data_IF_189584135696
#
_entry.id   IF_189584135696
#
_cell.length_a   1.000
_cell.length_b   1.000
_cell.length_c   1.000
_cell.angle_alpha   90.00
_cell.angle_beta   90.00
_cell.angle_gamma   90.00
#
_symmetry.space_group_name_H-M   'P 1'
#
loop_
_entity.id
_entity.type
_entity.pdbx_description
1 polymer ?
#
# COMPACT_ATOMS: atom_id res chain seq x y z
N UNK A 1 15.38 22.65 -63.49
CA UNK A 1 15.47 22.62 -62.68
C UNK A 1 14.65 23.85 -61.80
N UNK A 2 13.26 23.97 -61.74
CA UNK A 2 12.72 24.99 -61.34
C UNK A 2 13.16 24.99 -59.78
N UNK A 3 13.86 26.40 -59.42
CA UNK A 3 13.58 27.19 -57.89
C UNK A 3 13.20 27.63 -57.39
N UNK A 4 13.02 27.17 -56.39
CA UNK A 4 11.83 27.65 -55.46
C UNK A 4 12.52 28.71 -54.14
N UNK A 5 12.03 29.83 -53.70
CA UNK A 5 12.05 30.16 -52.13
C UNK A 5 11.46 29.94 -51.17
N UNK A 6 12.49 29.46 -50.24
CA UNK A 6 11.79 29.06 -48.75
C UNK A 6 12.14 29.88 -47.96
N UNK A 7 11.52 30.30 -46.78
CA UNK A 7 11.91 31.16 -45.61
C UNK A 7 12.35 30.08 -44.31
N UNK A 8 13.65 29.75 -44.14
CA UNK A 8 13.94 29.04 -43.09
C UNK A 8 14.05 29.69 -41.64
N UNK A 9 13.30 28.96 -40.74
CA UNK A 9 12.69 29.52 -39.34
C UNK A 9 13.39 29.11 -38.47
N UNK A 10 14.13 27.85 -38.79
CA UNK A 10 15.22 26.84 -37.52
C UNK A 10 16.41 26.40 -38.54
N UNK A 11 17.74 26.82 -38.16
CA UNK A 11 18.81 26.04 -39.02
C UNK A 11 18.69 25.11 -39.22
N UNK A 12 19.34 24.58 -40.43
CA UNK A 12 19.60 22.89 -40.61
C UNK A 12 20.42 22.72 -41.51
N UNK A 13 20.76 21.63 -41.27
CA UNK A 13 21.88 20.75 -42.78
C UNK A 13 21.17 19.66 -43.54
N UNK A 14 21.21 19.65 -44.89
CA UNK A 14 21.00 18.73 -45.69
C UNK A 14 22.19 17.97 -45.90
N UNK A 15 22.35 16.53 -46.24
CA UNK A 15 23.18 15.84 -46.88
C UNK A 15 22.35 15.40 -48.43
N UNK A 16 23.07 15.99 -49.04
CA UNK A 16 22.45 15.47 -50.62
C UNK A 16 23.31 14.08 -50.67
N UNK A 17 22.67 13.06 -51.94
CA UNK A 17 22.94 11.66 -52.09
C UNK A 17 24.33 11.37 -52.80
N UNK A 18 25.19 13.07 -53.50
CA UNK A 18 26.45 12.87 -53.45
C UNK A 18 27.46 12.75 -52.27
N UNK A 19 26.79 12.82 -51.21
CA UNK A 19 27.78 13.12 -50.02
C UNK A 19 28.13 14.52 -49.36
N UNK A 20 27.76 15.49 -50.62
CA UNK A 20 27.62 16.93 -50.27
C UNK A 20 26.78 17.37 -49.21
N UNK A 21 27.03 17.64 -47.91
CA UNK A 21 26.55 18.41 -46.82
C UNK A 21 26.11 20.45 -47.46
N UNK A 22 25.21 20.35 -47.21
CA UNK A 22 25.18 22.09 -47.07
C UNK A 22 23.81 22.87 -45.82
N UNK A 23 24.66 23.82 -45.66
CA UNK A 23 23.75 24.23 -44.22
C UNK A 23 23.39 25.28 -44.56
N UNK A 24 21.56 25.56 -44.05
CA UNK A 24 20.88 26.56 -43.88
C UNK A 24 20.56 27.14 -42.82
N UNK A 25 21.48 28.51 -43.05
CA UNK A 25 20.72 29.34 -41.87
C UNK A 25 19.58 29.42 -41.65
N UNK A 26 18.91 30.56 -40.64
CA UNK A 26 17.70 31.20 -40.99
C UNK A 26 17.59 32.86 -42.03
N UNK A 27 16.87 32.51 -42.19
CA UNK A 27 16.45 33.66 -43.80
C UNK A 27 16.05 32.88 -44.84
N UNK A 28 16.19 33.93 -46.17
CA UNK A 28 15.63 33.23 -47.34
C UNK A 28 16.43 32.93 -48.06
N UNK A 29 16.22 31.44 -48.61
CA UNK A 29 17.45 30.38 -49.38
C UNK A 29 16.70 30.10 -50.84
N UNK A 30 17.37 29.96 -51.62
CA UNK A 30 16.71 29.38 -53.11
C UNK A 30 17.14 28.11 -53.15
N UNK A 31 16.14 27.24 -53.37
CA UNK A 31 16.41 25.80 -53.16
C UNK A 31 15.53 25.38 -55.00
N UNK A 32 15.99 23.88 -54.72
CA UNK A 32 14.97 23.28 -55.83
C UNK A 32 13.85 22.94 -55.64
N UNK A 33 12.26 22.82 -56.19
CA UNK A 33 11.10 23.15 -56.22
C UNK A 33 10.88 21.60 -55.06
N UNK A 34 11.65 20.19 -56.00
CA UNK A 34 11.29 19.14 -55.08
C UNK A 34 11.95 19.03 -53.45
N UNK A 35 12.94 19.62 -53.93
CA UNK A 35 13.81 19.55 -52.29
C UNK A 35 13.07 20.88 -51.13
N UNK A 36 12.22 21.69 -52.06
CA UNK A 36 11.35 22.49 -50.92
C UNK A 36 9.66 21.62 -51.07
N UNK A 37 9.50 20.61 -51.33
CA UNK A 37 8.71 19.62 -51.36
C UNK A 37 8.83 18.78 -50.04
N UNK A 38 10.53 18.65 -49.52
CA UNK A 38 10.67 17.46 -49.34
C UNK A 38 10.36 17.47 -47.72
N UNK A 39 9.96 16.45 -46.86
CA UNK A 39 9.39 16.77 -45.40
C UNK A 39 10.35 17.66 -44.93
N UNK A 40 11.77 16.98 -44.71
CA UNK A 40 12.64 17.49 -43.83
C UNK A 40 12.64 19.08 -44.12
N UNK A 41 12.72 19.79 -45.29
CA UNK A 41 12.76 21.17 -45.83
C UNK A 41 11.78 21.98 -45.06
N UNK A 42 10.69 21.52 -45.17
CA UNK A 42 9.36 21.64 -44.96
C UNK A 42 9.19 21.71 -43.29
N UNK A 43 9.79 21.12 -42.68
CA UNK A 43 9.74 21.05 -41.22
C UNK A 43 10.72 22.49 -40.37
N UNK A 44 11.57 23.13 -41.62
CA UNK A 44 12.40 24.17 -40.98
C UNK A 44 12.46 25.15 -41.83
N UNK A 45 11.27 25.09 -42.95
CA UNK A 45 11.03 26.20 -43.83
C UNK A 45 9.22 26.78 -43.37
N UNK A 46 8.91 27.90 -43.34
CA UNK A 46 7.50 28.83 -43.18
C UNK A 46 7.13 28.67 -44.52
N UNK A 47 5.81 28.86 -44.63
CA UNK A 47 5.03 29.12 -45.57
C UNK A 47 5.40 30.55 -46.08
N UNK A 48 5.50 30.59 -47.25
CA UNK A 48 5.92 32.14 -48.11
C UNK A 48 5.39 33.47 -47.07
N UNK A 49 6.21 34.62 -47.19
CA UNK A 49 5.63 35.81 -46.97
C UNK A 49 4.89 36.57 -48.25
N UNK A 50 3.66 35.80 -48.35
CA UNK A 50 3.06 36.46 -49.51
C UNK A 50 1.41 36.15 -49.67
N UNK A 51 1.10 35.12 -48.67
CA UNK A 51 -0.05 34.88 -48.72
C UNK A 51 -0.89 33.79 -47.35
N UNK A 52 -1.81 34.60 -46.83
CA UNK A 52 -2.37 34.46 -45.51
C UNK A 52 -1.92 34.45 -44.24
N UNK A 53 -1.45 35.66 -43.62
CA UNK A 53 -2.60 36.21 -42.92
C UNK A 53 -2.68 37.46 -42.71
N UNK A 54 -3.52 38.88 -43.28
CA UNK A 54 -3.44 39.70 -42.58
C UNK A 54 -4.13 39.86 -41.23
N UNK A 55 -3.30 40.39 -40.33
CA UNK A 55 -4.09 40.82 -39.18
C UNK A 55 -4.49 39.91 -38.06
N UNK A 56 -3.96 39.60 -36.47
CA UNK A 56 -4.39 38.72 -36.09
C UNK A 56 -3.66 38.63 -34.55
N UNK A 57 -3.46 39.53 -34.39
CA UNK A 57 -3.39 39.87 -32.52
C UNK A 57 -2.25 39.70 -31.88
N UNK A 58 -1.55 40.85 -31.25
CA UNK A 58 -0.75 40.53 -30.14
C UNK A 58 -1.33 40.45 -29.21
N UNK A 59 -2.80 40.25 -29.03
CA UNK A 59 -4.00 39.93 -28.11
C UNK A 59 -4.03 38.61 -27.61
N UNK A 60 -3.89 37.20 -28.86
CA UNK A 60 -4.10 36.24 -28.43
C UNK A 60 -2.99 35.13 -28.03
N UNK A 61 -1.69 35.39 -27.59
CA UNK A 61 -0.74 34.83 -27.10
C UNK A 61 -0.58 35.27 -25.45
N UNK A 62 -1.04 36.27 -25.08
CA UNK A 62 -1.24 36.63 -23.65
C UNK A 62 -2.35 36.14 -23.44
N UNK A 63 -3.56 35.63 -23.80
CA UNK A 63 -4.49 35.03 -22.88
C UNK A 63 -4.58 33.52 -22.72
N UNK A 64 -3.87 33.42 -23.86
CA UNK A 64 -3.67 31.71 -23.91
C UNK A 64 -2.26 31.42 -23.13
N UNK A 65 -1.40 32.22 -23.04
CA UNK A 65 -0.59 31.98 -21.56
C UNK A 65 -0.63 32.28 -20.11
N UNK A 66 -2.54 32.80 -20.42
CA UNK A 66 -2.89 33.25 -18.89
C UNK A 66 -3.54 31.97 -18.94
N UNK A 67 -4.36 31.35 -19.65
CA UNK A 67 -5.44 29.82 -19.61
C UNK A 67 -4.19 28.74 -18.67
N UNK A 68 -3.01 28.93 -19.98
CA UNK A 68 -2.21 28.06 -19.46
C UNK A 68 -1.47 27.72 -18.36
N UNK A 69 -1.12 29.00 -17.56
CA UNK A 69 -0.65 29.01 -16.08
C UNK A 69 -2.08 28.87 -15.58
N UNK A 70 -3.60 28.87 -15.27
CA UNK A 70 -4.39 28.87 -14.44
C UNK A 70 -4.69 27.17 -14.56
N UNK A 71 -4.52 26.09 -15.77
CA UNK A 71 -4.64 25.24 -15.91
C UNK A 71 -3.43 24.58 -15.25
N UNK A 72 -2.28 24.88 -15.44
CA UNK A 72 -0.96 24.40 -14.36
C UNK A 72 -1.65 24.93 -13.17
N UNK A 73 -1.96 25.77 -12.25
CA UNK A 73 -1.93 26.04 -11.16
C UNK A 73 -2.91 24.75 -10.41
N UNK A 74 -4.51 24.89 -11.36
CA UNK A 74 -5.32 23.75 -11.08
C UNK A 74 -4.42 22.73 -10.69
N UNK A 75 -4.04 21.79 -12.20
CA UNK A 75 -3.80 20.77 -11.72
C UNK A 75 -2.35 20.55 -10.54
N UNK A 76 -1.57 21.66 -10.20
CA UNK A 76 -0.96 21.33 -9.25
C UNK A 76 -1.81 21.83 -7.57
N UNK A 77 -2.52 21.85 -7.57
CA UNK A 77 -3.45 22.13 -6.57
C UNK A 77 -4.11 20.42 -6.51
N UNK A 78 -4.56 20.22 -7.42
CA UNK A 78 -5.00 18.93 -7.70
C UNK A 78 -4.06 17.51 -7.10
N UNK A 79 -2.74 17.74 -7.80
CA UNK A 79 -1.52 16.67 -7.41
C UNK A 79 -1.25 16.87 -5.81
N UNK A 80 -1.64 18.12 -5.20
CA UNK A 80 -1.26 18.22 -3.84
C UNK A 80 -2.96 17.78 -2.81
N UNK A 81 -4.10 17.96 -3.56
CA UNK A 81 -4.84 17.32 -2.22
C UNK A 81 -4.85 15.73 -2.55
N UNK A 82 -4.56 15.26 -3.50
CA UNK A 82 -4.22 14.06 -3.98
C UNK A 82 -3.27 12.85 -3.14
N UNK A 83 -1.90 14.00 -2.86
CA UNK A 83 -0.75 13.61 -2.21
C UNK A 83 -1.65 13.57 -0.76
N UNK A 84 -2.35 14.20 -0.04
CA UNK A 84 -2.72 14.81 1.30
C UNK A 84 -3.77 13.40 1.16
N UNK A 85 -4.41 13.45 0.75
CA UNK A 85 -5.57 12.48 -0.01
C UNK A 85 -4.57 10.51 0.65
N UNK A 86 -3.44 10.59 0.04
CA UNK A 86 -2.33 9.52 -0.01
C UNK A 86 -2.15 9.23 1.11
N UNK A 87 -1.72 10.49 2.32
CA UNK A 87 -0.68 10.52 2.95
C UNK A 87 -2.07 9.75 4.27
N UNK A 88 -3.18 10.68 4.01
CA UNK A 88 -4.27 10.25 5.03
C UNK A 88 -4.82 8.72 5.13
N UNK A 89 -4.83 8.30 3.92
CA UNK A 89 -5.11 6.66 3.53
C UNK A 89 -3.60 5.84 3.59
N UNK A 90 -2.70 6.40 3.68
CA UNK A 90 -1.43 5.43 4.55
C UNK A 90 -1.42 5.57 5.98
N UNK A 91 -2.01 6.37 6.57
CA UNK A 91 -1.62 6.75 7.88
C UNK A 91 -2.86 5.79 8.41
N UNK A 92 -4.13 5.64 7.77
CA UNK A 92 -5.21 5.04 8.11
C UNK A 92 -5.03 3.41 7.68
N UNK A 93 -4.22 3.04 6.91
CA UNK A 93 -3.88 1.32 6.99
C UNK A 93 -2.75 1.44 7.37
N UNK A 94 -1.77 1.76 8.06
CA UNK A 94 -0.69 1.67 9.50
C UNK A 94 -1.50 1.21 10.08
N UNK A 95 -2.52 2.71 10.89
CA UNK A 95 -3.47 2.13 11.87
C UNK A 95 -3.88 1.20 11.49
N UNK A 96 -4.69 0.38 10.82
CA UNK A 96 -5.93 -0.96 11.13
C UNK A 96 -4.44 -2.27 11.27
N UNK A 97 -3.15 -1.85 10.25
CA UNK A 97 -1.79 -2.61 10.10
C UNK A 97 -1.56 -3.22 11.95
N UNK A 98 -1.77 -2.15 12.59
CA UNK A 98 -0.92 -2.38 14.02
C UNK A 98 -2.29 -2.59 15.47
N UNK A 99 -3.52 -2.59 14.60
CA UNK A 99 -4.70 -2.77 15.27
C UNK A 99 -4.52 -4.37 15.24
N UNK A 100 -4.73 -5.08 13.59
CA UNK A 100 -5.06 -6.31 13.39
C UNK A 100 -3.43 -7.14 14.02
N UNK A 101 -2.16 -6.46 14.31
CA UNK A 101 -1.20 -7.47 15.09
C UNK A 101 -1.53 -7.31 16.88
N UNK A 102 -1.97 -6.35 16.73
CA UNK A 102 -2.74 -5.96 18.29
C UNK A 102 -3.85 -7.24 18.63
N UNK A 103 -4.48 -7.40 17.66
CA UNK A 103 -5.53 -8.79 18.03
C UNK A 103 -5.34 -9.79 17.44
N UNK A 104 -4.49 -9.81 17.03
CA UNK A 104 -3.38 -11.53 16.43
C UNK A 104 -2.68 -11.77 18.09
N UNK A 105 -2.17 -10.63 18.71
CA UNK A 105 -1.62 -11.21 20.18
C UNK A 105 -2.47 -11.66 21.05
N UNK A 106 -3.34 -10.67 21.05
CA UNK A 106 -4.78 -10.76 21.74
C UNK A 106 -5.33 -12.42 21.95
N UNK A 107 -5.57 -13.21 20.58
CA UNK A 107 -6.07 -13.98 20.13
C UNK A 107 -5.40 -15.27 20.69
N UNK A 108 -3.83 -14.86 20.71
CA UNK A 108 -2.69 -16.27 21.06
C UNK A 108 -2.97 -16.52 22.32
N UNK A 109 -3.05 -15.13 23.18
CA UNK A 109 -2.92 -15.34 24.47
C UNK A 109 -4.32 -15.92 25.18
N UNK A 110 -5.69 -15.52 24.60
CA UNK A 110 -6.64 -16.04 24.69
C UNK A 110 -6.36 -17.28 24.68
N UNK A 111 -6.00 -18.13 23.52
CA UNK A 111 -5.89 -19.42 23.35
C UNK A 111 -5.08 -19.91 24.27
N UNK A 112 -4.41 -19.36 24.62
CA UNK A 112 -2.50 -20.16 25.79
C UNK A 112 -4.05 -20.21 27.17
N UNK A 113 -4.56 -19.09 27.37
CA UNK A 113 -5.29 -18.91 28.44
C UNK A 113 -6.79 -20.42 28.54
N UNK A 114 -7.37 -20.52 27.47
CA UNK A 114 -8.04 -21.49 26.77
C UNK A 114 -7.54 -22.69 27.15
N UNK A 115 -6.16 -23.21 26.89
CA UNK A 115 -5.52 -24.08 26.79
C UNK A 115 -5.12 -24.66 28.52
N UNK A 116 -4.84 -23.41 29.26
CA UNK A 116 -4.41 -23.46 31.09
C UNK A 116 -5.82 -24.27 31.23
N UNK A 117 -7.00 -23.39 31.16
CA UNK A 117 -8.13 -23.62 31.45
C UNK A 117 -8.33 -25.18 31.59
N UNK A 118 -8.42 -25.56 30.14
CA UNK A 118 -8.90 -26.83 29.82
C UNK A 118 -7.98 -27.91 30.81
N UNK A 119 -6.92 -27.96 30.81
CA UNK A 119 -5.93 -28.45 31.83
C UNK A 119 -6.26 -28.81 32.88
N UNK A 120 -6.59 -27.36 33.64
CA UNK A 120 -7.32 -26.86 35.00
C UNK A 120 -8.73 -28.20 35.24
N UNK A 121 -9.59 -28.07 34.16
CA UNK A 121 -10.71 -28.74 34.26
C UNK A 121 -10.51 -30.14 34.36
N UNK A 122 -9.56 -30.97 33.12
CA UNK A 122 -9.17 -31.84 33.18
C UNK A 122 -8.50 -32.51 34.88
N UNK A 123 -7.58 -31.48 35.04
CA UNK A 123 -6.92 -32.11 36.80
C UNK A 123 -8.26 -32.26 37.43
N UNK A 124 -9.18 -31.21 37.51
CA UNK A 124 -10.27 -31.19 38.90
C UNK A 124 -11.27 -32.52 38.28
N UNK A 125 -11.81 -32.62 37.15
CA UNK A 125 -12.28 -34.49 36.73
C UNK A 125 -11.34 -35.29 37.48
N UNK A 126 -10.00 -35.50 37.31
CA UNK A 126 -9.16 -36.71 37.79
C UNK A 126 -9.70 -36.66 39.45
N UNK A 127 -8.86 -35.47 40.00
CA UNK A 127 -9.40 -35.61 41.40
C UNK A 127 -10.46 -35.80 41.94
N UNK A 128 -11.89 -35.29 41.27
CA UNK A 128 -13.13 -35.76 41.81
C UNK A 128 -13.21 -37.08 41.41
N UNK A 129 -12.88 -37.93 40.85
CA UNK A 129 -12.68 -38.88 40.48
C UNK A 129 -12.17 -40.19 41.35
N UNK A 130 -10.55 -39.48 41.49
CA UNK A 130 -9.84 -40.03 42.65
C UNK A 130 -10.62 -39.97 44.61
N UNK A 131 -11.22 -38.97 44.69
CA UNK A 131 -12.42 -38.68 45.68
C UNK A 131 -13.59 -39.38 45.70
N UNK A 132 -13.72 -39.73 44.84
CA UNK A 132 -15.28 -40.57 44.56
C UNK A 132 -14.65 -41.95 44.71
N UNK A 133 -13.63 -42.00 44.40
CA UNK A 133 -12.96 -43.58 44.17
C UNK A 133 -12.36 -44.29 46.10
N UNK A 134 -12.06 -43.23 46.95
CA UNK A 134 -11.37 -43.45 48.15
C UNK A 134 -12.95 -43.49 49.15
N UNK A 135 -13.80 -42.54 48.84
CA UNK A 135 -14.98 -42.41 49.43
C UNK A 135 -15.84 -44.27 49.40
N UNK A 136 -15.58 -44.85 47.73
CA UNK A 136 -16.44 -45.79 48.03
C UNK A 136 -15.68 -47.46 47.76
N UNK A 137 -14.37 -47.12 48.91
CA UNK A 137 -13.22 -48.25 48.83
C UNK A 137 -13.84 -48.17 50.74
N UNK A 138 -14.87 -47.71 51.42
CA UNK A 138 -14.66 -48.02 52.94
C UNK A 138 -16.29 -49.07 53.24
N UNK A 139 -15.48 -50.36 53.19
CA UNK A 139 -16.56 -51.03 53.31
C UNK A 139 -16.21 -51.17 55.09
N UNK A 140 -17.60 -51.16 56.22
CA UNK A 140 -17.59 -51.26 57.13
C UNK A 140 -16.36 -51.90 57.95
N UNK A 141 -16.25 -50.79 58.73
CA UNK A 141 -15.75 -51.19 60.29
C UNK A 141 -16.70 -52.45 60.90
N UNK A 142 -16.47 -53.31 61.42
CA UNK A 142 -17.24 -54.37 61.57
C UNK A 142 -18.34 -54.14 62.73
N UNK A 143 -19.35 -54.33 63.26
CA UNK A 143 -20.16 -54.40 64.50
C UNK A 143 -19.54 -54.99 65.64
N UNK A 144 -18.94 -54.47 67.00
CA UNK A 144 -18.52 -54.38 68.15
C UNK A 144 -19.66 -55.62 68.48
N UNK A 145 -19.07 -56.88 68.65
CA UNK A 145 -19.82 -58.12 69.10
C UNK A 145 -19.63 -57.82 70.67
N UNK A 146 -20.91 -57.49 71.24
CA UNK A 146 -20.80 -57.64 72.82
C UNK A 146 -20.07 -58.96 73.33
N UNK A 147 -19.36 -59.66 74.09
CA UNK A 147 -18.56 -60.43 74.64
C UNK A 147 -18.01 -60.10 75.72
N UNK A 148 -18.69 -60.56 76.78
CA UNK A 148 -18.11 -60.24 78.32
C UNK A 148 -16.61 -60.99 78.74
N UNK A 149 -16.19 -60.21 79.58
CA UNK A 149 -14.55 -60.35 80.00
C UNK A 149 -15.08 -59.83 81.50
N UNK A 150 -15.36 -61.03 82.34
CA UNK A 150 -15.18 -60.51 84.05
C UNK A 150 -14.37 -59.55 84.34
N UNK A 151 -14.90 -58.88 85.69
CA UNK A 151 -13.97 -57.95 86.24
C UNK A 151 -12.96 -59.17 87.50
N UNK A 152 -11.64 -58.79 87.37
CA UNK A 152 -11.34 -59.59 88.36
C UNK A 152 -11.55 -59.16 90.38
N UNK A 153 -11.98 -59.90 91.08
CA UNK A 153 -11.92 -60.05 92.28
C UNK A 153 -10.82 -59.35 92.75
N UNK A 154 -11.01 -58.40 93.28
CA UNK A 154 -10.01 -57.68 94.18
C UNK A 154 -10.29 -58.15 95.70
N UNK A 155 -9.75 -59.09 96.20
CA UNK A 155 -10.07 -59.92 97.44
C UNK A 155 -9.46 -58.68 98.10
N UNK A 156 -10.19 -57.85 99.65
CA UNK A 156 -9.35 -57.26 100.08
C UNK A 156 -8.61 -58.17 101.14
N UNK A 157 -7.73 -57.37 101.84
CA UNK A 157 -7.24 -57.59 103.35
C UNK A 157 -7.90 -56.72 104.22
N UNK A 158 -8.28 -57.32 105.68
CA UNK A 158 -8.45 -56.60 106.47
C UNK A 158 -7.39 -56.22 107.54
N UNK A 159 -7.12 -55.14 107.54
CA UNK A 159 -7.01 -54.90 109.26
C UNK A 159 -7.69 -53.49 109.54
#
# INVERSE_FOLDING_TARGET
MDKTTVQVHTPFTLTHDNGSVEHFGVGKHEIEAGLAEHWYVRLHTGDKPGSQLESGGAGGGAEMSAELRTELDRASAELRAEAEQIDSERATLNGREAALKQLANDLDEREKALDARQAGLNAREVAIAEAAAATRGDPQQPPVQDGGSQPPKKSQPKQ
#
